data_IF_609420123934
#
_entry.id   IF_609420123934
#
_cell.length_a   1.000
_cell.length_b   1.000
_cell.length_c   1.000
_cell.angle_alpha   90.00
_cell.angle_beta   90.00
_cell.angle_gamma   90.00
#
_symmetry.space_group_name_H-M   'P 1'
#
loop_
_entity.id
_entity.type
_entity.pdbx_description
1 polymer ?
#
# COMPACT_ATOMS: atom_id res chain seq x y z
N UNK A 1 -12.84 -10.27 0.02
CA UNK A 1 -11.59 -10.89 0.95
C UNK A 1 -10.28 -10.71 0.29
N UNK A 2 -9.57 -9.91 0.41
CA UNK A 2 -8.36 -9.61 0.10
C UNK A 2 -7.13 -9.81 0.45
N UNK A 3 -6.64 -11.62 0.69
CA UNK A 3 -5.42 -12.24 1.21
C UNK A 3 -4.22 -11.26 1.42
N UNK A 4 -4.28 -10.63 0.66
CA UNK A 4 -2.72 -10.16 -0.16
C UNK A 4 -2.37 -8.25 0.65
N UNK A 5 -3.71 -7.74 1.23
CA UNK A 5 -3.51 -6.76 1.81
C UNK A 5 -2.83 -7.19 3.38
N UNK A 6 -3.54 -8.64 3.83
CA UNK A 6 -2.48 -8.87 5.32
C UNK A 6 -1.20 -8.71 5.09
N UNK A 7 -0.70 -9.60 3.85
CA UNK A 7 0.80 -9.42 3.97
C UNK A 7 0.98 -8.03 3.73
N UNK A 8 0.96 -7.31 2.99
CA UNK A 8 1.53 -5.70 2.76
C UNK A 8 1.27 -4.91 3.85
N UNK A 9 0.22 -5.24 4.87
CA UNK A 9 0.25 -4.34 6.12
C UNK A 9 1.08 -5.16 7.27
N UNK A 10 1.40 -6.59 7.15
CA UNK A 10 2.60 -6.88 8.15
C UNK A 10 3.71 -6.73 7.71
N UNK A 11 4.00 -5.97 6.54
CA UNK A 11 5.89 -6.19 6.13
C UNK A 11 5.87 -4.33 6.29
N UNK A 12 5.03 -3.33 5.86
CA UNK A 12 5.07 -2.02 5.73
C UNK A 12 5.78 -1.91 6.91
N UNK A 13 6.24 -0.74 6.99
CA UNK A 13 7.24 0.13 7.78
C UNK A 13 6.01 1.11 8.28
N UNK A 14 5.44 1.72 7.47
CA UNK A 14 4.87 2.98 7.67
C UNK A 14 3.44 2.48 7.13
N UNK A 15 1.83 2.42 7.65
CA UNK A 15 0.86 2.85 7.27
C UNK A 15 0.27 4.15 6.74
N UNK A 16 -0.23 4.53 5.75
CA UNK A 16 -0.85 5.72 5.39
C UNK A 16 -3.00 5.45 5.33
N UNK A 17 -3.48 5.66 5.71
CA UNK A 17 -5.52 5.38 5.57
C UNK A 17 -5.52 7.17 5.04
N UNK A 18 -6.09 6.74 3.41
CA UNK A 18 -6.89 7.97 3.00
C UNK A 18 -8.35 7.72 3.11
N UNK A 19 -8.86 8.98 3.33
CA UNK A 19 -10.46 9.39 2.94
C UNK A 19 -10.83 10.80 2.23
N UNK A 20 -11.76 10.45 1.62
CA UNK A 20 -12.13 11.67 0.88
C UNK A 20 -10.85 12.64 0.45
N UNK A 21 -9.75 12.69 -0.32
CA UNK A 21 -8.54 12.64 -1.10
C UNK A 21 -7.72 13.45 0.46
N UNK A 22 -7.64 12.77 1.58
CA UNK A 22 -7.05 13.80 2.71
C UNK A 22 -5.89 12.30 3.80
N UNK A 23 -5.17 12.62 3.67
CA UNK A 23 -4.80 11.47 5.10
C UNK A 23 -5.34 11.10 6.97
N UNK A 24 -5.95 10.81 6.68
CA UNK A 24 -7.17 10.64 7.91
C UNK A 24 -5.69 10.05 9.02
N UNK A 25 -5.26 9.33 8.73
CA UNK A 25 -4.11 8.15 9.62
C UNK A 25 -2.87 8.25 9.19
N UNK A 26 -1.83 8.34 9.98
CA UNK A 26 -0.44 7.96 9.44
C UNK A 26 0.36 7.22 10.89
N UNK A 27 1.22 5.92 11.10
CA UNK A 27 1.37 5.13 12.04
C UNK A 27 1.99 3.86 11.35
N UNK A 28 3.27 3.30 12.24
CA UNK A 28 3.05 1.95 12.11
C UNK A 28 2.12 1.24 12.07
N UNK A 29 2.31 -0.22 11.28
CA UNK A 29 0.42 -0.94 11.00
C UNK A 29 -0.24 -1.43 12.22
N UNK A 30 0.65 -1.63 13.49
CA UNK A 30 -0.12 -1.70 14.55
C UNK A 30 -0.84 -0.57 15.62
N UNK A 31 -0.21 1.01 15.19
CA UNK A 31 -0.92 1.85 16.02
C UNK A 31 -1.77 2.16 15.04
N UNK A 32 -1.71 2.35 13.69
CA UNK A 32 -3.11 2.61 12.85
C UNK A 32 -3.90 1.47 13.03
N UNK A 33 -3.55 0.15 12.90
CA UNK A 33 -4.66 -0.98 13.97
C UNK A 33 -5.34 -0.29 14.50
N UNK A 34 -4.32 -0.09 16.18
CA UNK A 34 -5.36 0.09 16.96
C UNK A 34 -6.11 1.56 17.52
N UNK A 35 -5.50 2.68 16.02
CA UNK A 35 -6.38 4.04 16.22
C UNK A 35 -7.73 3.72 15.18
N UNK A 36 -8.11 2.77 14.17
CA UNK A 36 -8.62 2.66 13.78
C UNK A 36 -9.96 1.65 14.05
N UNK A 37 -9.61 1.18 15.20
CA UNK A 37 -10.44 -0.04 16.00
C UNK A 37 -11.27 0.89 16.57
N UNK A 38 -10.40 2.32 17.57
CA UNK A 38 -10.84 2.77 18.71
C UNK A 38 -12.23 4.14 18.07
N UNK A 39 -12.40 4.05 16.56
CA UNK A 39 -12.63 5.19 15.67
C UNK A 39 -14.01 4.66 15.09
N UNK A 40 -15.50 4.15 15.82
CA UNK A 40 -16.40 2.87 15.27
C UNK A 40 -16.76 3.28 13.88
N UNK A 41 -16.83 4.82 13.31
CA UNK A 41 -17.63 5.57 12.58
C UNK A 41 -18.13 5.22 11.38
N UNK A 42 -16.48 4.41 10.58
CA UNK A 42 -16.57 4.44 8.94
C UNK A 42 -16.61 2.82 8.58
N UNK A 43 -17.33 2.19 8.39
CA UNK A 43 -17.61 0.95 8.04
C UNK A 43 -16.55 0.23 7.09
N UNK A 44 -16.67 1.19 5.78
CA UNK A 44 -15.77 0.76 5.15
C UNK A 44 -14.28 0.96 4.96
N UNK A 45 -13.76 1.93 6.07
CA UNK A 45 -12.49 1.67 6.29
C UNK A 45 -12.21 0.30 7.32
N UNK A 46 -13.19 0.10 8.04
CA UNK A 46 -12.73 -1.08 8.87
C UNK A 46 -12.81 -2.52 8.21
N UNK A 47 -13.50 -2.40 6.78
CA UNK A 47 -13.69 -3.60 5.81
C UNK A 47 -12.07 -4.13 4.84
N UNK A 48 -11.66 -2.79 5.22
CA UNK A 48 -10.42 -2.62 4.26
C UNK A 48 -9.00 -3.36 5.12
N UNK A 49 -9.37 -3.96 6.34
CA UNK A 49 -8.21 -4.14 7.41
C UNK A 49 -7.92 -5.29 7.15
N UNK A 50 -6.90 -6.11 7.99
CA UNK A 50 -6.69 -7.73 7.97
C UNK A 50 -7.85 -8.15 8.81
N UNK A 51 -7.87 -9.35 8.32
CA UNK A 51 -9.07 -10.16 9.56
C UNK A 51 -9.13 -10.56 10.53
N UNK A 52 -7.58 -9.94 10.99
CA UNK A 52 -7.05 -10.51 12.61
C UNK A 52 -7.60 -8.73 13.27
N UNK A 53 -7.47 -7.79 12.70
CA UNK A 53 -7.30 -7.26 13.25
C UNK A 53 -9.46 -6.32 13.62
N UNK A 54 -9.72 -6.70 12.30
CA UNK A 54 -11.37 -6.65 12.24
C UNK A 54 -11.82 -8.06 13.72
N UNK A 55 -11.23 -8.96 13.82
CA UNK A 55 -11.71 -10.11 14.67
C UNK A 55 -11.32 -9.77 15.84
N UNK A 56 -10.22 -9.33 16.48
CA UNK A 56 -9.68 -8.60 18.06
C UNK A 56 -10.31 -7.01 17.83
N UNK A 57 -10.69 -6.32 17.23
CA UNK A 57 -11.36 -5.31 17.61
C UNK A 57 -13.13 -5.59 18.08
N UNK A 58 -13.63 -6.99 17.42
CA UNK A 58 -14.95 -7.10 17.69
C UNK A 58 -14.96 -8.18 19.32
N UNK A 59 -13.71 -8.13 19.15
CA UNK A 59 -13.78 -9.09 20.65
C UNK A 59 -13.57 -7.83 21.51
N UNK A 60 -12.28 -6.97 21.62
CA UNK A 60 -12.58 -5.83 22.38
C UNK A 60 -13.88 -5.40 22.67
N UNK A 61 -14.25 -4.84 21.85
CA UNK A 61 -16.07 -4.31 21.89
C UNK A 61 -16.92 -4.88 22.71
N UNK A 62 -16.94 -6.21 22.77
CA UNK A 62 -17.41 -7.30 23.62
C UNK A 62 -16.95 -7.13 25.06
N UNK A 63 -16.21 -6.41 25.30
CA UNK A 63 -14.95 -6.14 26.23
C UNK A 63 -13.94 -7.79 26.73
N UNK A 64 -13.89 -8.59 25.50
CA UNK A 64 -12.96 -9.66 25.99
C UNK A 64 -11.89 -8.90 25.03
N UNK A 65 -10.73 -9.22 26.68
CA UNK A 65 -9.67 -8.61 26.31
C UNK A 65 -8.83 -9.75 26.35
N UNK A 66 -8.06 -9.54 24.51
CA UNK A 66 -7.51 -10.70 23.73
C UNK A 66 -6.17 -10.11 23.43
N UNK A 67 -5.08 -10.38 24.30
CA UNK A 67 -3.61 -10.43 24.34
C UNK A 67 -2.72 -9.20 25.16
N UNK A 68 -1.84 -9.25 25.03
CA UNK A 68 -0.53 -8.33 26.40
C UNK A 68 -0.13 -7.15 24.68
N UNK A 69 -0.22 -5.86 25.46
CA UNK A 69 -0.09 -4.70 24.98
C UNK A 69 0.40 -4.44 23.28
N UNK A 70 0.23 -5.39 22.56
CA UNK A 70 0.33 -5.22 20.77
C UNK A 70 -0.56 -5.58 20.18
N UNK A 71 -1.51 -5.01 19.62
CA UNK A 71 -2.50 -5.47 18.70
C UNK A 71 -2.06 -6.20 17.58
N UNK A 72 -2.85 -7.29 17.59
CA UNK A 72 -2.69 -8.62 16.39
C UNK A 72 -3.02 -7.95 15.21
N UNK A 73 -2.03 -7.96 14.23
CA UNK A 73 -2.15 -7.46 13.07
C UNK A 73 -2.03 -8.54 11.62
N UNK A 74 -1.64 -9.86 12.57
CA UNK A 74 -2.22 -10.82 11.49
C UNK A 74 -2.92 -11.97 11.94
N UNK A 75 -2.37 -13.51 11.43
CA UNK A 75 -3.52 -14.36 11.80
C UNK A 75 -2.56 -15.15 12.95
N UNK A 76 -0.96 -15.25 12.24
CA UNK A 76 -0.10 -15.46 13.38
C UNK A 76 -0.64 -14.76 14.30
N UNK A 77 -0.07 -13.77 14.69
CA UNK A 77 -0.50 -12.85 15.98
C UNK A 77 -1.64 -13.02 16.65
N UNK A 78 -2.69 -13.27 15.79
CA UNK A 78 -3.51 -13.65 16.40
C UNK A 78 -4.05 -14.59 17.00
N UNK A 79 -3.54 -15.80 16.28
CA UNK A 79 -3.43 -17.20 16.73
C UNK A 79 -2.63 -17.18 18.40
N UNK A 80 -1.44 -16.77 18.83
CA UNK A 80 -0.90 -16.36 18.98
C UNK A 80 -1.21 -15.52 20.44
N UNK A 81 -2.06 -14.46 20.59
CA UNK A 81 -2.43 -13.67 21.26
C UNK A 81 -4.20 -14.69 21.29
N UNK A 82 -5.15 -15.57 21.43
CA UNK A 82 -5.54 -16.10 21.50
C UNK A 82 -5.07 -17.32 22.65
N UNK A 83 -4.15 -17.52 22.04
CA UNK A 83 -3.26 -18.58 23.03
C UNK A 83 -2.94 -18.25 24.48
N UNK A 84 -2.58 -17.20 24.53
CA UNK A 84 -2.09 -16.48 25.71
C UNK A 84 -3.07 -15.74 26.21
N UNK A 85 -4.34 -15.61 25.90
CA UNK A 85 -5.56 -14.87 26.64
C UNK A 85 -5.99 -15.78 27.51
N UNK A 86 -5.65 -17.57 27.44
CA UNK A 86 -6.44 -18.21 28.43
C UNK A 86 -8.07 -18.82 28.04
N UNK A 87 -8.10 -17.99 26.89
CA UNK A 87 -9.76 -18.18 26.05
C UNK A 87 -10.20 -19.56 26.63
N UNK A 88 -9.58 -20.61 26.74
CA UNK A 88 -10.02 -22.13 26.92
C UNK A 88 -10.66 -22.01 28.26
N UNK A 89 -10.95 -21.17 28.81
CA UNK A 89 -12.33 -21.81 29.93
C UNK A 89 -12.76 -20.44 31.48
N UNK A 90 -12.22 -19.60 30.98
CA UNK A 90 -13.19 -18.22 31.52
C UNK A 90 -12.91 -16.75 31.60
N UNK A 91 -14.20 -16.11 30.82
CA UNK A 91 -14.34 -14.73 30.27
C UNK A 91 -15.00 -14.19 32.04
N UNK A 92 -13.73 -13.27 32.07
CA UNK A 92 -13.89 -12.95 33.43
C UNK A 92 -13.68 -10.91 32.77
N UNK A 93 -14.17 -9.90 32.59
CA UNK A 93 -13.99 -9.15 32.15
C UNK A 93 -13.61 -7.99 33.65
N UNK A 94 -12.69 -7.16 33.02
CA UNK A 94 -12.40 -5.70 33.68
C UNK A 94 -10.92 -5.60 33.34
N UNK A 95 -10.77 -4.68 32.11
CA UNK A 95 -10.12 -3.40 32.61
C UNK A 95 -9.87 -2.41 31.50
N UNK A 96 -10.60 -1.04 31.82
CA UNK A 96 -10.72 0.21 30.77
C UNK A 96 -9.56 0.20 29.85
N UNK A 97 -9.38 0.33 28.84
CA UNK A 97 -8.44 0.79 27.60
C UNK A 97 -8.45 2.30 28.26
N UNK A 98 -6.85 2.47 28.36
CA UNK A 98 -6.38 4.00 28.59
C UNK A 98 -6.29 4.57 27.04
N UNK A 99 -6.94 5.30 26.34
CA UNK A 99 -6.61 6.09 25.09
C UNK A 99 -5.05 6.56 24.74
N UNK A 100 -4.46 6.05 23.77
CA UNK A 100 -2.88 6.86 23.94
C UNK A 100 -3.23 7.74 23.40
N UNK A 101 -2.69 8.96 24.02
CA UNK A 101 -2.48 10.24 23.45
C UNK A 101 -1.80 10.60 22.14
N UNK A 102 -2.94 11.38 21.67
CA UNK A 102 -2.48 11.73 20.16
C UNK A 102 -1.80 12.90 20.15
N UNK A 103 -0.41 11.87 19.97
CA UNK A 103 0.73 12.72 19.67
C UNK A 103 0.94 12.96 18.36
N UNK A 104 -0.32 14.65 17.46
CA UNK A 104 0.14 14.85 16.30
C UNK A 104 1.36 15.36 16.26
N UNK A 105 2.34 14.53 15.87
CA UNK A 105 3.60 15.01 14.80
C UNK A 105 3.91 14.09 14.01
N UNK A 106 3.25 14.92 13.34
CA UNK A 106 2.95 14.26 11.42
C UNK A 106 4.60 14.47 10.71
N UNK A 107 5.26 15.11 11.00
CA UNK A 107 6.46 15.72 10.23
C UNK A 107 7.56 15.36 11.30
N UNK A 108 8.11 14.80 11.60
CA UNK A 108 9.75 14.37 11.61
C UNK A 108 10.40 14.58 10.09
N UNK A 109 10.92 16.05 10.42
CA UNK A 109 11.81 16.27 9.24
C UNK A 109 13.26 15.14 9.31
N UNK A 110 12.74 14.52 8.06
CA UNK A 110 14.20 13.45 7.61
C UNK A 110 14.60 13.85 6.83
N UNK A 111 16.18 14.25 7.38
CA UNK A 111 17.41 14.16 6.45
C UNK A 111 17.59 13.75 5.18
N UNK A 112 16.39 12.51 5.08
CA UNK A 112 16.82 11.36 4.39
C UNK A 112 15.39 10.97 3.62
N UNK A 113 14.52 11.90 2.87
CA UNK A 113 13.48 11.81 2.54
C UNK A 113 14.02 11.68 0.56
N UNK A 114 13.57 10.54 0.00
CA UNK A 114 13.81 10.10 -1.29
C UNK A 114 12.62 10.60 -2.15
N UNK A 115 11.11 10.98 -1.78
CA UNK A 115 9.97 11.52 -2.07
C UNK A 115 9.35 12.01 -1.47
N UNK A 116 8.81 13.38 -1.71
CA UNK A 116 7.71 14.38 -0.70
C UNK A 116 6.79 14.71 -1.94
N UNK A 117 5.60 14.59 -1.20
CA UNK A 117 4.59 15.52 -1.48
C UNK A 117 4.34 16.44 -1.08
N UNK A 118 4.15 17.48 -1.05
CA UNK A 118 3.55 19.37 -0.21
C UNK A 118 2.55 19.65 -0.58
N UNK A 119 1.46 19.87 0.34
CA UNK A 119 0.24 20.55 -0.08
C UNK A 119 -0.31 20.17 -1.05
N UNK A 120 -0.47 19.08 -1.77
CA UNK A 120 -1.29 18.43 -2.79
C UNK A 120 -3.00 18.62 -3.09
N UNK A 121 -2.88 19.69 -3.98
CA UNK A 121 -4.46 19.56 -4.46
C UNK A 121 -4.40 19.16 -5.40
N UNK A 122 -5.77 18.49 -5.96
CA UNK A 122 -5.87 17.70 -7.49
C UNK A 122 -7.75 17.80 -7.67
N UNK A 123 -7.88 18.07 -9.12
CA UNK A 123 -9.33 17.75 -9.00
C UNK A 123 -8.92 17.27 -11.04
N UNK A 124 -10.16 16.07 -11.52
CA UNK A 124 -9.97 15.81 -12.81
C UNK A 124 -10.49 17.25 -14.13
N UNK A 125 -11.68 17.73 -13.52
CA UNK A 125 -12.18 18.78 -14.08
C UNK A 125 -12.22 19.95 -13.53
N UNK A 126 -12.11 21.34 -13.85
CA UNK A 126 -12.07 22.35 -13.68
C UNK A 126 -13.12 22.72 -12.49
N UNK A 127 -14.68 22.31 -13.06
CA UNK A 127 -15.70 22.54 -11.45
C UNK A 127 -16.21 21.27 -10.87
N UNK A 128 -15.51 20.02 -11.55
CA UNK A 128 -15.22 19.47 -10.17
C UNK A 128 -14.52 19.36 -8.90
N UNK A 129 -15.17 18.33 -7.79
CA UNK A 129 -14.42 18.14 -6.46
C UNK A 129 -13.29 17.73 -6.50
N UNK A 130 -12.68 18.21 -5.27
CA UNK A 130 -10.99 18.26 -5.44
C UNK A 130 -10.84 16.69 -4.63
N UNK A 131 -9.90 16.12 -5.25
CA UNK A 131 -9.78 14.29 -4.91
C UNK A 131 -8.90 14.21 -4.25
N UNK A 132 -7.39 15.55 -4.20
CA UNK A 132 -6.86 15.67 -3.58
C UNK A 132 -6.95 16.94 -2.64
N UNK A 133 -7.14 16.88 -1.23
CA UNK A 133 -7.52 18.13 -0.56
C UNK A 133 -6.11 18.56 0.31
N UNK A 134 -4.76 19.26 -0.09
CA UNK A 134 -3.44 19.57 0.58
C UNK A 134 -3.19 18.79 1.20
N UNK A 135 -2.95 17.24 0.87
CA UNK A 135 -1.81 16.48 0.79
C UNK A 135 -0.63 16.33 1.32
N UNK A 136 -0.51 16.24 1.89
CA UNK A 136 1.25 15.59 2.51
C UNK A 136 1.77 14.52 2.57
N UNK A 137 2.90 13.76 2.02
CA UNK A 137 3.30 12.79 2.44
C UNK A 137 4.90 12.56 2.22
N UNK A 138 5.60 11.72 2.57
CA UNK A 138 7.15 11.09 2.32
C UNK A 138 7.06 10.37 2.31
N UNK A 139 8.20 9.88 1.51
CA UNK A 139 9.09 8.63 1.39
C UNK A 139 10.48 8.62 1.93
N UNK A 140 10.45 7.47 2.76
CA UNK A 140 12.34 7.90 3.32
C UNK A 140 13.11 6.26 2.61
N UNK A 141 14.11 6.77 2.19
CA UNK A 141 15.23 5.45 1.68
C UNK A 141 14.85 4.37 2.49
N UNK A 142 14.64 3.29 1.79
CA UNK A 142 14.46 1.35 2.45
C UNK A 142 12.99 1.63 2.65
N UNK A 143 12.37 2.73 2.95
CA UNK A 143 10.78 2.77 3.65
C UNK A 143 10.00 1.53 2.72
N UNK A 144 8.74 1.19 3.19
CA UNK A 144 8.11 0.49 2.75
C UNK A 144 6.47 1.02 3.44
N UNK A 145 6.02 1.81 2.20
CA UNK A 145 4.89 2.83 2.78
C UNK A 145 3.05 1.94 2.58
N UNK A 146 2.68 1.76 3.01
CA UNK A 146 1.32 1.08 2.59
C UNK A 146 0.23 2.10 2.62
N UNK A 147 -0.42 2.51 1.62
CA UNK A 147 -1.33 3.36 1.55
C UNK A 147 -2.78 2.70 1.30
N UNK A 148 -3.86 3.27 2.16
CA UNK A 148 -5.29 2.34 2.57
C UNK A 148 -6.18 3.64 2.57
N UNK A 149 -6.88 2.86 1.73
CA UNK A 149 -8.49 3.92 1.66
C UNK A 149 -9.84 2.91 1.10
N UNK A 150 -10.98 3.37 1.29
CA UNK A 150 -11.97 3.29 0.89
C UNK A 150 -11.85 3.58 -0.90
N UNK A 151 -12.43 2.57 -1.79
CA UNK A 151 -12.42 3.39 -3.17
C UNK A 151 -13.21 4.73 -3.53
N UNK A 152 -12.44 5.40 -4.57
CA UNK A 152 -12.45 7.07 -4.57
C UNK A 152 -11.73 7.93 -3.22
N UNK A 153 -11.24 7.34 -2.65
CA UNK A 153 -9.97 8.20 -1.40
C UNK A 153 -8.67 8.74 -2.03
N UNK A 154 -8.87 8.69 -3.53
CA UNK A 154 -7.41 9.60 -4.05
C UNK A 154 -6.37 8.52 -4.46
N UNK A 155 -6.29 7.50 -3.80
CA UNK A 155 -4.64 6.56 -3.88
C UNK A 155 -4.46 6.49 -5.03
N UNK A 156 -4.75 6.13 -6.52
CA UNK A 156 -4.32 5.94 -7.61
C UNK A 156 -4.07 7.16 -7.84
N UNK A 157 -4.54 8.29 -7.89
CA UNK A 157 -4.47 9.59 -7.84
C UNK A 157 -3.31 10.59 -7.30
N UNK A 158 -2.86 9.87 -6.14
CA UNK A 158 -1.78 10.39 -5.79
C UNK A 158 -0.39 9.81 -6.30
N UNK A 159 -1.03 8.70 -6.49
CA UNK A 159 0.43 7.52 -6.98
C UNK A 159 0.90 8.18 -8.23
N UNK A 160 -0.19 8.81 -9.13
CA UNK A 160 0.11 9.37 -10.67
C UNK A 160 0.61 10.65 -9.77
N UNK A 161 0.63 11.37 -8.97
CA UNK A 161 0.96 12.81 -9.01
C UNK A 161 2.68 12.17 -8.41
N UNK A 162 2.72 11.20 -7.94
CA UNK A 162 3.78 10.96 -7.15
C UNK A 162 4.94 10.98 -7.95
N UNK A 163 4.49 9.73 -9.04
CA UNK A 163 5.21 9.66 -10.30
C UNK A 163 5.16 10.64 -11.54
N UNK A 164 4.46 11.76 -11.53
CA UNK A 164 5.04 12.83 -12.13
C UNK A 164 3.90 12.65 -13.35
N UNK A 165 3.07 11.66 -13.75
CA UNK A 165 1.98 11.36 -14.50
C UNK A 165 0.95 12.39 -14.25
N UNK A 166 0.54 13.01 -13.39
CA UNK A 166 -0.41 13.80 -13.18
C UNK A 166 0.62 15.30 -12.53
N UNK A 167 0.17 16.53 -12.58
CA UNK A 167 0.57 17.56 -12.34
C UNK A 167 -0.37 17.86 -11.01
N UNK A 168 -0.09 18.48 -9.87
CA UNK A 168 -0.68 18.93 -8.98
C UNK A 168 -1.14 20.40 -9.21
N UNK A 169 -2.79 21.11 -8.56
CA UNK A 169 -3.09 22.17 -8.88
C UNK A 169 -2.63 22.86 -8.01
N UNK A 170 -2.18 23.03 -6.86
CA UNK A 170 -1.63 23.54 -5.59
C UNK A 170 -0.54 22.27 -5.50
N UNK A 171 0.83 22.99 -4.75
CA UNK A 171 1.70 22.25 -4.09
C UNK A 171 3.14 22.01 -4.79
N UNK A 172 3.50 20.93 -4.34
CA UNK A 172 5.10 20.30 -5.15
C UNK A 172 5.47 19.11 -4.30
N UNK A 173 5.71 17.98 -5.83
CA UNK A 173 6.33 16.94 -5.47
C UNK A 173 8.01 17.35 -5.81
N UNK A 174 8.98 16.66 -4.46
CA UNK A 174 10.39 16.77 -4.49
C UNK A 174 10.70 15.34 -4.81
N UNK A 175 11.18 14.70 -5.18
CA UNK A 175 12.61 13.73 -5.86
C UNK A 175 13.51 14.18 -4.91
N UNK A 176 14.21 12.92 -4.43
CA UNK A 176 15.86 12.90 -4.49
C UNK A 176 16.15 12.86 -5.49
N UNK A 177 17.25 14.06 -5.92
CA UNK A 177 18.72 14.15 -6.94
C UNK A 177 18.85 12.36 -7.57
N UNK A 178 18.80 12.48 -8.61
CA UNK A 178 19.35 11.12 -9.50
C UNK A 178 18.36 9.53 -8.88
N UNK A 179 17.22 9.64 -8.36
CA UNK A 179 16.13 8.57 -8.12
C UNK A 179 15.51 8.24 -9.11
N UNK A 180 15.25 7.33 -9.69
CA UNK A 180 14.19 6.80 -10.87
C UNK A 180 13.16 6.21 -10.29
N UNK A 181 12.13 6.76 -10.54
CA UNK A 181 11.06 6.15 -9.75
C UNK A 181 10.06 5.35 -11.18
N UNK A 182 9.37 4.14 -10.63
CA UNK A 182 8.45 3.42 -11.64
C UNK A 182 7.73 3.08 -11.06
N UNK A 183 6.23 2.91 -11.85
CA UNK A 183 5.15 3.06 -11.04
C UNK A 183 3.92 1.86 -11.61
N UNK A 184 3.87 0.70 -11.16
CA UNK A 184 2.67 0.13 -11.31
C UNK A 184 1.31 0.42 -11.25
N UNK A 185 0.51 0.77 -12.56
CA UNK A 185 -0.56 1.72 -12.73
C UNK A 185 -1.59 0.05 -12.21
N UNK A 186 -2.69 0.45 -12.08
CA UNK A 186 -3.81 -0.50 -11.87
C UNK A 186 -4.32 -1.43 -13.10
N UNK A 187 -4.41 -0.60 -14.36
CA UNK A 187 -4.21 -1.68 -15.75
C UNK A 187 -3.02 -1.59 -15.95
N UNK A 188 -2.05 -2.75 -16.02
CA UNK A 188 -1.14 -2.75 -16.55
C UNK A 188 -0.37 -3.27 -17.77
N UNK A 189 -1.69 -3.24 -18.81
CA UNK A 189 -1.62 -3.06 -20.33
C UNK A 189 -1.34 -2.04 -20.64
N UNK A 190 -1.34 -0.97 -19.95
CA UNK A 190 -0.44 0.41 -20.69
C UNK A 190 0.89 0.15 -20.00
N UNK A 191 1.35 -0.45 -19.78
CA UNK A 191 3.08 -0.97 -20.08
C UNK A 191 3.47 -1.46 -20.73
N UNK A 192 2.93 -1.95 -21.57
CA UNK A 192 3.21 -2.93 -22.88
C UNK A 192 3.06 -2.12 -24.05
N UNK A 193 4.16 -2.31 -25.04
CA UNK A 193 4.56 -1.45 -26.40
C UNK A 193 5.06 -2.36 -27.51
N UNK A 194 4.92 -3.83 -27.23
CA UNK A 194 5.56 -4.46 -28.57
C UNK A 194 4.65 -5.45 -28.63
N UNK A 195 4.64 -6.07 -29.79
CA UNK A 195 3.92 -7.38 -30.34
C UNK A 195 4.43 -8.67 -29.01
N UNK A 196 5.60 -9.03 -28.77
CA UNK A 196 5.75 -10.26 -27.87
C UNK A 196 6.23 -9.98 -26.40
N UNK A 197 5.90 -10.46 -25.37
CA UNK A 197 6.49 -10.05 -23.84
C UNK A 197 8.57 -10.06 -24.06
N UNK A 198 8.86 -11.18 -25.04
CA UNK A 198 9.98 -10.64 -25.05
C UNK A 198 10.55 -9.28 -25.37
N UNK A 199 10.29 -8.74 -26.51
CA UNK A 199 10.31 -7.60 -27.00
C UNK A 199 10.31 -6.84 -25.62
N UNK A 200 9.18 -6.39 -24.98
CA UNK A 200 8.95 -5.83 -23.71
C UNK A 200 9.66 -5.76 -22.87
N UNK A 201 10.32 -6.88 -22.19
CA UNK A 201 11.63 -7.41 -21.19
C UNK A 201 12.61 -6.70 -21.68
N UNK A 202 13.13 -6.92 -22.25
CA UNK A 202 14.04 -6.68 -23.40
C UNK A 202 14.25 -5.05 -23.40
N UNK A 203 13.10 -4.35 -24.07
CA UNK A 203 13.30 -2.99 -23.71
C UNK A 203 13.72 -2.13 -22.83
N UNK A 204 13.47 -3.17 -21.52
CA UNK A 204 13.91 -2.52 -20.44
C UNK A 204 14.85 -3.72 -19.36
N UNK A 205 15.43 -4.25 -20.01
CA UNK A 205 16.72 -4.97 -19.52
C UNK A 205 17.75 -4.34 -19.92
N UNK A 206 19.15 -4.37 -19.08
CA UNK A 206 20.62 -3.94 -19.50
C UNK A 206 21.07 -5.13 -20.20
N UNK A 207 20.43 -6.02 -20.77
CA UNK A 207 20.92 -7.28 -21.31
C UNK A 207 19.77 -8.77 -21.66
N UNK A 208 20.12 -9.31 -22.66
CA UNK A 208 18.81 -10.21 -23.57
C UNK A 208 19.21 -11.35 -22.08
N UNK A 209 20.33 -11.71 -21.50
CA UNK A 209 20.47 -12.26 -20.27
C UNK A 209 19.41 -12.12 -19.40
N UNK A 210 19.48 -10.96 -18.71
CA UNK A 210 19.04 -10.34 -17.56
C UNK A 210 16.93 -10.39 -17.51
N UNK A 211 16.74 -10.06 -19.25
CA UNK A 211 14.86 -10.42 -19.71
C UNK A 211 15.08 -11.57 -19.31
N UNK A 212 16.02 -12.82 -19.78
CA UNK A 212 15.80 -14.14 -19.85
C UNK A 212 15.70 -14.55 -18.11
N UNK A 213 16.28 -14.12 -17.48
CA UNK A 213 16.59 -14.55 -15.74
C UNK A 213 14.95 -14.07 -15.46
N UNK A 214 14.86 -12.50 -15.77
CA UNK A 214 13.91 -12.20 -15.23
C UNK A 214 12.36 -12.93 -15.38
N UNK A 215 12.28 -13.32 -16.76
CA UNK A 215 10.86 -13.90 -17.64
C UNK A 215 10.99 -15.99 -16.36
N UNK A 216 12.04 -16.26 -16.26
CA UNK A 216 12.09 -17.53 -15.37
C UNK A 216 11.75 -17.03 -14.33
N UNK A 217 12.59 -16.36 -13.45
CA UNK A 217 11.94 -15.79 -11.81
C UNK A 217 10.44 -15.65 -12.25
N UNK A 218 9.71 -15.25 -12.95
CA UNK A 218 8.30 -14.77 -12.83
C UNK A 218 7.70 -16.14 -13.00
N UNK A 219 7.79 -17.21 -13.83
CA UNK A 219 7.46 -18.38 -14.11
C UNK A 219 6.84 -18.09 -15.54
N UNK A 220 7.56 -17.04 -16.51
CA UNK A 220 6.79 -16.70 -17.27
C UNK A 220 7.63 -16.99 -19.22
N UNK A 221 8.97 -18.08 -18.99
CA UNK A 221 9.60 -18.36 -19.88
C UNK A 221 8.95 -19.14 -20.95
N UNK A 222 7.79 -19.62 -20.97
CA UNK A 222 7.05 -20.47 -21.84
C UNK A 222 6.47 -19.32 -22.78
N UNK A 223 6.06 -17.76 -22.19
CA UNK A 223 5.34 -17.45 -23.07
C UNK A 223 6.21 -15.53 -23.54
N UNK A 224 7.40 -16.12 -23.61
CA UNK A 224 7.85 -14.56 -23.62
C UNK A 224 7.79 -14.57 -25.55
N UNK A 225 7.24 -15.63 -26.33
CA UNK A 225 6.76 -15.07 -27.86
C UNK A 225 5.50 -14.40 -27.77
N UNK A 226 4.55 -14.74 -26.51
CA UNK A 226 2.94 -14.81 -26.65
C UNK A 226 3.01 -13.11 -26.40
N UNK A 227 1.95 -12.35 -27.39
CA UNK A 227 1.58 -10.82 -27.26
C UNK A 227 1.05 -10.73 -25.64
N UNK A 228 1.36 -9.57 -25.62
CA UNK A 228 0.78 -9.60 -23.92
C UNK A 228 -0.26 -9.43 -23.24
N UNK A 229 -1.49 -8.98 -24.71
CA UNK A 229 -2.96 -9.17 -24.25
C UNK A 229 -3.59 -10.79 -24.41
N UNK A 230 -2.39 -11.75 -24.57
CA UNK A 230 -2.80 -13.15 -24.55
C UNK A 230 -2.66 -13.81 -22.81
N UNK A 231 -1.93 -12.92 -22.64
CA UNK A 231 -1.57 -13.53 -21.26
C UNK A 231 -2.85 -12.89 -20.13
N UNK A 232 -2.81 -14.64 -19.27
CA UNK A 232 -3.92 -13.98 -17.71
C UNK A 232 -3.74 -13.02 -17.67
N UNK A 233 -4.80 -12.17 -16.58
CA UNK A 233 -4.05 -11.46 -15.55
C UNK A 233 -2.94 -11.52 -14.64
N UNK A 234 -2.59 -12.31 -13.39
CA UNK A 234 -1.99 -12.59 -13.24
C UNK A 234 -0.53 -12.78 -13.86
N UNK A 235 -0.53 -13.56 -15.11
CA UNK A 235 0.96 -13.49 -15.81
C UNK A 235 0.97 -11.78 -16.11
N UNK A 236 -0.19 -11.17 -16.51
CA UNK A 236 0.33 -9.69 -16.84
C UNK A 236 1.01 -8.73 -16.12
N UNK A 237 0.49 -9.09 -14.50
CA UNK A 237 0.68 -8.62 -13.49
C UNK A 237 2.26 -8.54 -13.53
N UNK A 238 2.67 -10.51 -13.20
CA UNK A 238 3.87 -10.28 -12.85
C UNK A 238 5.16 -9.83 -14.12
N UNK A 239 4.45 -9.78 -15.39
CA UNK A 239 5.27 -9.13 -16.53
C UNK A 239 5.11 -7.39 -16.51
N UNK A 240 4.42 -6.95 -15.92
CA UNK A 240 4.20 -5.80 -15.90
C UNK A 240 5.41 -5.17 -14.48
N UNK A 241 5.39 -5.99 -13.54
CA UNK A 241 6.00 -6.23 -12.96
C UNK A 241 7.82 -6.61 -12.68
N UNK A 242 8.10 -6.92 -13.43
CA UNK A 242 8.87 -7.35 -14.11
C UNK A 242 9.81 -6.48 -14.90
N UNK A 243 9.15 -5.86 -15.71
CA UNK A 243 9.55 -4.09 -16.36
C UNK A 243 10.26 -3.56 -15.16
N UNK A 244 9.44 -3.35 -14.11
CA UNK A 244 9.45 -1.95 -13.69
C UNK A 244 11.32 -2.49 -12.81
N UNK A 245 10.88 -3.87 -12.63
CA UNK A 245 12.45 -4.37 -11.34
C UNK A 245 13.65 -4.14 -12.64
N UNK A 246 13.45 -4.42 -13.74
CA UNK A 246 14.46 -4.28 -14.90
C UNK A 246 14.98 -2.64 -15.12
N UNK A 247 14.17 -1.79 -15.18
CA UNK A 247 14.35 -0.96 -15.43
C UNK A 247 15.28 -0.06 -13.69
N UNK A 248 15.64 -1.07 -12.61
CA UNK A 248 16.03 -0.73 -11.32
C UNK A 248 15.76 0.54 -11.81
N UNK A 249 14.57 0.86 -10.85
CA UNK A 249 14.16 2.20 -10.56
C UNK A 249 14.60 2.05 -8.58
N UNK A 250 14.45 3.39 -8.08
CA UNK A 250 14.75 3.69 -6.79
C UNK A 250 14.17 3.42 -6.00
N UNK A 251 12.40 3.83 -7.05
CA UNK A 251 11.63 4.18 -5.79
C UNK A 251 10.35 3.65 -6.86
N UNK A 252 9.65 2.36 -6.30
CA UNK A 252 8.26 1.65 -6.61
C UNK A 252 6.80 2.14 -6.20
N UNK A 253 6.20 2.60 -7.14
CA UNK A 253 4.85 2.72 -6.98
C UNK A 253 4.26 1.77 -7.19
N UNK A 254 2.86 1.07 -6.39
CA UNK A 254 2.53 0.24 -7.04
C UNK A 254 0.85 -0.11 -6.57
N UNK A 255 0.20 0.79 -7.54
CA UNK A 255 -1.47 0.02 -7.63
C UNK A 255 -2.26 -0.97 -7.51
N UNK A 256 -2.67 -1.51 -6.70
CA UNK A 256 -2.98 -2.71 -6.76
C UNK A 256 -2.38 -3.68 -7.08
N UNK A 257 -1.11 -3.92 -6.77
CA UNK A 257 -0.13 -4.49 -7.31
C UNK A 257 -0.43 -6.38 -6.97
N UNK A 258 -1.68 -6.82 -7.30
CA UNK A 258 -2.25 -7.74 -6.52
C UNK A 258 -3.38 -8.48 -7.03
N UNK A 259 -4.38 -7.64 -7.69
CA UNK A 259 -5.42 -7.82 -8.17
C UNK A 259 -5.32 -8.32 -9.52
N UNK A 260 -5.31 -9.74 -9.26
CA UNK A 260 -5.08 -10.16 -10.96
C UNK A 260 -5.65 -12.03 -10.11
#
# INVERSE_FOLDING_TARGET
ENPMLEEVFQDADRVIVMDKGQICRSGSPRQVAAELEQELEDVRIREALPAAVQIFGELNRRGIPVGDKEFPISIRDGRRALKQSGLRGQISVTEKFRPVPKKAGFFRKADNSVLEGRELWFRYEEKGDDILRGLQVSLQAGEILALLGGNGAGKSTLLKILAGVLKPLRGSVKKATDKKIAMLPQDPQALFLYDSLWEDLLDCAASPEDAQQMAEMLGLADRLASHPYDLSGGELQRAALGKLLLRKADILLLDEPTKG
#
